data_IF_329683128877
#
_entry.id   IF_329683128877
#
_cell.length_a   1.000
_cell.length_b   1.000
_cell.length_c   1.000
_cell.angle_alpha   90.00
_cell.angle_beta   90.00
_cell.angle_gamma   90.00
#
_symmetry.space_group_name_H-M   'P 1'
#
loop_
_entity.id
_entity.type
_entity.pdbx_description
1 polymer ?
#
# COMPACT_ATOMS: atom_id res chain seq x y z
N UNK A 1 -3.38 -5.66 -5.15
CA UNK A 1 -4.77 -6.01 -5.83
C UNK A 1 -5.50 -5.92 -4.80
N UNK A 2 -5.63 -6.90 -3.19
CA UNK A 2 -6.62 -7.03 -2.85
C UNK A 2 -7.54 -5.75 -2.19
N UNK A 3 -6.58 -4.69 -2.07
CA UNK A 3 -6.94 -3.08 -1.31
C UNK A 3 -8.34 -3.09 -2.36
N UNK A 4 -7.52 -2.70 -3.63
CA UNK A 4 -8.52 -2.19 -4.38
C UNK A 4 -9.80 -2.78 -5.07
N UNK A 5 -9.87 -4.12 -4.93
CA UNK A 5 -11.62 -5.09 -4.70
C UNK A 5 -11.84 -4.54 -3.15
N UNK A 6 -11.35 -4.59 -2.38
CA UNK A 6 -12.18 -4.15 -0.93
C UNK A 6 -12.93 -2.70 -1.16
N UNK A 7 -12.05 -1.92 -1.56
CA UNK A 7 -12.53 -0.03 -1.42
C UNK A 7 -14.00 -0.49 -2.60
N UNK A 8 -13.87 -1.22 -3.62
CA UNK A 8 -14.75 -1.02 -4.55
C UNK A 8 -16.20 -1.69 -4.46
N UNK A 9 -15.69 -3.03 -3.54
CA UNK A 9 -16.64 -3.89 -3.37
C UNK A 9 -17.64 -3.36 -2.03
N UNK A 10 -17.01 -2.38 -1.24
CA UNK A 10 -17.27 -1.69 -0.10
C UNK A 10 -18.41 -1.09 -0.39
N UNK A 11 -17.98 -0.12 -1.24
CA UNK A 11 -19.04 1.19 -1.83
C UNK A 11 -20.03 0.70 -2.62
N UNK A 12 -19.95 -0.35 -3.35
CA UNK A 12 -20.90 -1.10 -4.45
C UNK A 12 -22.03 -1.46 -3.46
N UNK A 13 -21.64 -1.93 -2.32
CA UNK A 13 -21.68 -3.10 -1.38
C UNK A 13 -23.05 -1.76 0.00
N UNK A 14 -22.60 -0.59 0.23
CA UNK A 14 -23.35 0.57 0.79
C UNK A 14 -24.17 1.36 0.22
N UNK A 15 -24.05 1.35 -1.32
CA UNK A 15 -24.77 1.86 -1.84
C UNK A 15 -26.22 0.68 -2.56
N UNK A 16 -25.94 -0.40 -2.32
CA UNK A 16 -27.04 -1.36 -2.63
C UNK A 16 -27.93 -1.03 -1.41
N UNK A 17 -27.25 -1.55 -0.60
CA UNK A 17 -28.01 -1.69 1.33
C UNK A 17 -28.75 -0.52 1.29
N UNK A 18 -27.87 0.77 0.71
CA UNK A 18 -28.89 1.79 1.35
C UNK A 18 -29.91 2.35 0.07
N UNK A 19 -29.91 2.29 -1.17
CA UNK A 19 -30.98 1.64 -1.89
C UNK A 19 -31.70 0.79 -1.72
N UNK A 20 -31.40 -0.52 -1.02
CA UNK A 20 -32.92 -1.39 -1.08
C UNK A 20 -33.28 -1.25 0.23
N UNK A 21 -32.28 -0.56 1.38
CA UNK A 21 -33.23 -0.26 2.50
C UNK A 21 -33.88 1.08 2.69
N UNK A 22 -33.66 2.06 2.07
CA UNK A 22 -34.29 3.17 1.57
C UNK A 22 -35.96 2.92 0.84
N UNK A 23 -35.59 1.67 -0.33
CA UNK A 23 -36.86 1.21 -0.45
C UNK A 23 -38.15 0.83 0.19
N UNK A 24 -37.40 -0.50 0.85
CA UNK A 24 -37.89 -1.36 1.66
C UNK A 24 -38.42 -0.52 2.96
N UNK A 25 -37.59 0.57 3.39
CA UNK A 25 -38.65 1.80 4.40
C UNK A 25 -39.64 2.61 3.66
N UNK A 26 -39.48 2.84 2.50
CA UNK A 26 -40.84 3.65 1.71
C UNK A 26 -41.96 2.30 1.30
N UNK A 27 -41.81 1.53 0.50
CA UNK A 27 -42.44 -0.07 0.88
C UNK A 27 -43.32 -0.05 2.21
N UNK A 28 -42.55 0.16 3.50
CA UNK A 28 -43.37 -0.33 4.75
C UNK A 28 -44.03 1.10 5.03
N UNK A 29 -43.83 2.14 5.06
CA UNK A 29 -44.36 3.70 5.07
C UNK A 29 -45.68 3.05 4.26
N UNK A 30 -45.86 3.39 2.96
CA UNK A 30 -46.89 3.18 2.03
C UNK A 30 -48.00 1.87 2.72
N UNK A 31 -47.22 1.09 2.69
CA UNK A 31 -48.42 0.15 3.05
C UNK A 31 -48.95 0.56 4.89
N UNK A 32 -47.69 0.44 5.54
CA UNK A 32 -48.92 1.39 6.64
C UNK A 32 -49.78 2.34 6.60
N UNK A 33 -49.53 3.40 5.89
CA UNK A 33 -50.32 4.31 5.86
C UNK A 33 -51.70 4.14 5.45
N UNK A 34 -51.90 3.35 4.16
CA UNK A 34 -52.68 2.81 3.16
C UNK A 34 -53.27 2.26 4.50
N UNK A 35 -53.40 1.09 5.06
CA UNK A 35 -53.75 -0.16 6.66
C UNK A 35 -54.37 1.09 7.46
N UNK A 36 -53.66 1.91 8.23
CA UNK A 36 -54.27 3.48 8.64
C UNK A 36 -55.59 4.24 8.21
N UNK A 37 -55.55 4.20 6.75
CA UNK A 37 -56.09 5.21 6.13
C UNK A 37 -57.81 4.34 5.87
N UNK A 38 -57.41 3.08 5.50
CA UNK A 38 -58.44 2.08 5.01
C UNK A 38 -58.91 1.72 6.42
N UNK A 39 -58.67 1.15 7.64
CA UNK A 39 -59.13 1.14 8.85
C UNK A 39 -59.88 2.02 9.71
N UNK A 40 -59.69 3.52 9.49
CA UNK A 40 -60.01 4.57 9.68
C UNK A 40 -61.18 5.01 9.02
N UNK A 41 -61.04 5.56 7.70
CA UNK A 41 -62.46 5.88 7.01
C UNK A 41 -63.60 4.82 6.58
N UNK A 42 -63.22 3.40 6.36
CA UNK A 42 -63.89 2.87 6.06
C UNK A 42 -65.13 2.12 6.94
N UNK A 43 -64.57 2.19 8.41
CA UNK A 43 -65.17 1.02 9.45
C UNK A 43 -65.69 2.34 9.96
N UNK A 44 -65.26 3.69 10.06
CA UNK A 44 -65.74 4.87 10.93
C UNK A 44 -67.52 5.35 9.65
N UNK A 45 -67.10 5.60 8.58
CA UNK A 45 -68.55 5.81 7.66
C UNK A 45 -69.48 4.59 7.92
N UNK A 46 -68.53 3.70 7.87
CA UNK A 46 -69.98 2.31 7.55
C UNK A 46 -70.79 2.05 9.04
N UNK A 47 -70.09 2.19 10.44
CA UNK A 47 -70.64 2.60 11.44
C UNK A 47 -71.49 3.91 11.58
N UNK A 48 -71.17 4.88 10.94
CA UNK A 48 -71.87 6.12 10.84
C UNK A 48 -73.01 6.14 10.25
N UNK A 49 -73.33 5.34 8.69
CA UNK A 49 -74.29 5.03 8.36
C UNK A 49 -75.10 4.12 8.52
N UNK A 50 -74.84 3.14 9.81
CA UNK A 50 -75.49 2.15 10.79
C UNK A 50 -76.20 2.66 11.43
N UNK A 51 -75.76 3.76 11.95
CA UNK A 51 -76.35 4.87 13.45
C UNK A 51 -77.14 5.62 12.60
N UNK A 52 -77.07 6.34 11.50
CA UNK A 52 -77.91 7.13 10.77
C UNK A 52 -78.79 6.15 10.24
N UNK A 53 -79.26 5.27 9.65
CA UNK A 53 -80.03 3.71 9.48
C UNK A 53 -81.43 3.70 10.59
N UNK A 54 -80.43 3.69 12.12
CA UNK A 54 -81.23 3.50 13.17
C UNK A 54 -82.05 4.43 13.44
N UNK A 55 -81.25 5.72 13.74
CA UNK A 55 -82.25 7.19 13.81
C UNK A 55 -83.55 7.15 13.05
N UNK A 56 -82.66 7.27 11.41
CA UNK A 56 -84.17 7.49 10.82
C UNK A 56 -85.11 6.45 11.08
N UNK A 57 -85.05 5.36 11.08
CA UNK A 57 -85.70 4.05 11.37
C UNK A 57 -86.70 4.48 12.94
N UNK A 58 -86.27 5.36 13.98
CA UNK A 58 -86.43 5.50 15.13
C UNK A 58 -87.68 6.55 14.53
N UNK A 59 -87.12 7.58 14.19
CA UNK A 59 -87.99 8.54 13.05
C UNK A 59 -89.35 8.22 12.07
N UNK A 60 -89.11 7.36 11.54
CA UNK A 60 -90.28 6.71 10.06
C UNK A 60 -89.93 5.87 10.49
N UNK A 61 -90.80 5.18 11.61
CA UNK A 61 -90.87 3.32 11.89
C UNK A 61 -91.53 2.41 10.30
N UNK A 62 -92.54 3.47 9.69
CA UNK A 62 -93.06 2.33 8.59
C UNK A 62 -92.45 2.93 6.78
N UNK A 63 -91.47 4.06 7.09
CA UNK A 63 -90.98 4.33 5.61
C UNK A 63 -89.75 3.01 5.76
N UNK A 64 -89.37 2.92 4.07
CA UNK A 64 -88.55 2.07 3.54
C UNK A 64 -87.01 2.43 4.07
N UNK A 65 -86.15 2.08 4.53
CA UNK A 65 -85.04 2.60 4.66
C UNK A 65 -83.85 3.19 4.20
N UNK A 66 -83.12 4.16 4.18
CA UNK A 66 -82.48 4.76 3.06
C UNK A 66 -81.85 4.39 2.27
N UNK A 67 -81.99 3.98 1.17
CA UNK A 67 -81.24 3.23 0.07
C UNK A 67 -80.46 4.18 -0.22
N UNK A 68 -78.99 3.27 -0.42
CA UNK A 68 -77.94 3.93 -0.97
C UNK A 68 -77.49 2.78 -2.10
N UNK A 69 -76.64 3.79 -3.40
CA UNK A 69 -76.78 2.03 -4.63
C UNK A 69 -75.00 1.36 -4.04
N UNK A 70 -74.49 1.76 -3.08
CA UNK A 70 -73.23 0.85 -2.90
C UNK A 70 -73.01 0.64 -1.30
N UNK A 71 -74.46 0.66 -0.46
CA UNK A 71 -74.65 0.46 0.66
C UNK A 71 -75.57 -0.17 1.08
N UNK A 72 -76.09 -1.80 1.08
CA UNK A 72 -77.44 -2.29 1.63
C UNK A 72 -77.67 -2.18 3.04
N UNK A 73 -78.39 -1.50 3.28
CA UNK A 73 -78.80 -1.18 4.66
C UNK A 73 -80.27 -2.27 4.80
N UNK A 74 -80.43 -2.83 6.10
CA UNK A 74 -81.65 -3.41 6.71
C UNK A 74 -81.57 -2.74 7.93
N UNK A 75 -82.85 -2.52 8.21
CA UNK A 75 -83.46 -2.55 9.64
C UNK A 75 -84.45 -3.62 9.96
N UNK A 76 -84.61 -4.05 11.09
CA UNK A 76 -84.66 -4.53 11.92
C UNK A 76 -85.51 -4.50 13.62
N UNK A 77 -86.60 -4.88 13.69
CA UNK A 77 -86.91 -4.71 15.54
C UNK A 77 -86.33 -6.34 16.28
N UNK A 78 -86.59 -6.18 17.43
CA UNK A 78 -86.76 -7.33 17.64
C UNK A 78 -87.32 -8.43 17.80
N UNK A 79 -88.72 -8.30 17.20
CA UNK A 79 -89.46 -9.03 16.48
C UNK A 79 -89.36 -9.48 15.38
N UNK A 80 -88.92 -8.88 14.70
CA UNK A 80 -88.50 -8.90 13.35
C UNK A 80 -87.33 -9.24 12.79
N UNK A 81 -86.22 -9.75 13.97
CA UNK A 81 -84.87 -9.92 13.86
C UNK A 81 -85.00 -11.38 12.84
N UNK A 82 -85.54 -12.33 13.06
CA UNK A 82 -85.16 -14.07 12.10
C UNK A 82 -85.95 -13.37 11.27
N UNK A 83 -86.25 -12.34 10.45
CA UNK A 83 -86.58 -12.18 9.07
C UNK A 83 -84.79 -11.20 8.45
N UNK A 84 -84.24 -11.75 9.40
CA UNK A 84 -82.20 -11.37 8.68
C UNK A 84 -81.51 -12.52 8.57
N UNK A 85 -80.17 -12.18 7.65
CA UNK A 85 -79.91 -13.32 7.32
C UNK A 85 -79.42 -14.03 8.37
N UNK A 86 -79.34 -15.67 8.56
CA UNK A 86 -78.79 -16.18 9.42
C UNK A 86 -77.37 -15.79 10.50
N UNK A 87 -76.44 -15.65 9.56
CA UNK A 87 -75.25 -15.38 9.39
C UNK A 87 -75.14 -13.40 10.62
N UNK A 88 -76.39 -12.69 9.89
CA UNK A 88 -76.27 -11.70 10.59
C UNK A 88 -77.08 -11.50 12.03
N UNK A 89 -77.90 -12.55 12.23
CA UNK A 89 -78.68 -12.55 13.32
C UNK A 89 -77.69 -12.81 14.58
N UNK A 90 -76.68 -13.78 14.04
CA UNK A 90 -75.52 -14.00 15.13
C UNK A 90 -74.64 -12.83 16.18
N UNK A 91 -74.61 -11.66 14.79
CA UNK A 91 -74.19 -10.70 15.36
C UNK A 91 -74.86 -9.41 15.65
N UNK A 92 -76.05 -9.65 15.94
CA UNK A 92 -76.72 -8.68 16.12
C UNK A 92 -76.85 -8.34 17.46
N UNK A 93 -76.02 -8.88 18.43
CA UNK A 93 -76.57 -8.39 19.88
C UNK A 93 -74.71 -7.58 20.18
N UNK A 94 -73.64 -7.66 19.11
CA UNK A 94 -72.51 -6.88 18.74
C UNK A 94 -72.43 -6.15 18.17
N UNK A 95 -72.86 -4.49 18.96
CA UNK A 95 -72.54 -3.47 18.00
C UNK A 95 -71.17 -3.26 17.69
N UNK A 96 -70.99 -3.16 16.37
CA UNK A 96 -69.51 -3.22 15.82
C UNK A 96 -69.72 -3.36 14.03
N UNK A 97 -68.72 -3.37 13.71
CA UNK A 97 -67.96 -3.80 12.06
C UNK A 97 -67.57 -5.34 12.26
N UNK A 98 -68.11 -6.02 11.57
CA UNK A 98 -68.15 -7.41 11.25
C UNK A 98 -67.55 -7.96 9.86
N UNK A 99 -66.53 -8.80 9.99
CA UNK A 99 -66.39 -9.18 8.28
C UNK A 99 -66.90 -10.73 8.38
N UNK A 100 -67.46 -10.34 7.04
CA UNK A 100 -68.60 -11.83 6.52
C UNK A 100 -68.65 -12.08 5.20
N UNK A 101 -68.38 -13.73 4.56
CA UNK A 101 -68.41 -13.88 3.92
C UNK A 101 -69.78 -14.83 3.30
N UNK A 102 -70.41 -14.02 2.03
CA UNK A 102 -71.51 -14.38 1.76
C UNK A 102 -71.25 -14.93 0.06
N UNK A 103 -72.07 -15.82 -0.01
CA UNK A 103 -72.15 -16.56 -2.03
C UNK A 103 -73.80 -15.56 -2.61
N UNK A 104 -73.05 -14.77 -3.68
CA UNK A 104 -73.38 -13.92 -4.31
C UNK A 104 -74.37 -14.63 -5.10
N UNK A 105 -75.70 -14.00 -5.80
CA UNK A 105 -76.58 -14.69 -6.53
C UNK A 105 -76.26 -15.53 -7.44
N UNK A 106 -75.02 -15.21 -8.07
CA UNK A 106 -73.88 -15.70 -9.42
C UNK A 106 -73.82 -16.76 -8.73
N UNK A 107 -73.20 -16.73 -7.66
CA UNK A 107 -72.52 -18.26 -7.47
C UNK A 107 -71.18 -18.25 -6.48
N UNK A 108 -70.55 -16.61 -6.95
CA UNK A 108 -69.32 -16.29 -6.59
C UNK A 108 -69.38 -16.01 -4.87
N UNK A 109 -68.36 -16.72 -4.25
CA UNK A 109 -68.11 -15.95 -2.73
C UNK A 109 -67.76 -14.45 -2.86
N UNK A 110 -68.13 -13.74 -1.90
CA UNK A 110 -67.78 -12.47 -1.93
C UNK A 110 -67.71 -11.87 -0.61
N UNK A 111 -66.75 -10.98 -0.08
CA UNK A 111 -66.38 -10.61 1.24
C UNK A 111 -67.29 -9.44 1.53
N UNK A 112 -67.88 -9.09 2.67
CA UNK A 112 -68.34 -8.10 2.84
C UNK A 112 -68.18 -7.49 4.49
N UNK A 113 -67.85 -5.87 4.50
CA UNK A 113 -67.96 -5.86 6.00
C UNK A 113 -69.30 -5.07 6.37
N UNK A 114 -69.78 -5.83 7.32
CA UNK A 114 -70.81 -5.82 7.96
C UNK A 114 -71.01 -5.27 9.51
N UNK A 115 -71.21 -3.79 9.17
CA UNK A 115 -71.63 -2.69 10.24
C UNK A 115 -73.08 -2.94 11.34
N UNK A 116 -72.96 -3.46 12.39
CA UNK A 116 -74.28 -3.58 13.24
C UNK A 116 -74.32 -2.62 14.32
N UNK A 117 -75.47 -1.94 14.31
CA UNK A 117 -75.68 -1.17 15.61
C UNK A 117 -77.47 -1.19 16.13
N UNK A 118 -77.45 -1.29 17.13
CA UNK A 118 -78.44 -1.81 18.08
C UNK A 118 -78.60 -0.69 19.29
N UNK A 119 -79.73 0.17 19.26
CA UNK A 119 -80.56 0.66 20.64
C UNK A 119 -82.09 0.89 20.51
N UNK A 120 -82.17 1.18 21.34
CA UNK A 120 -84.28 1.10 21.60
C UNK A 120 -84.72 -0.01 21.18
N UNK A 121 -84.72 -1.63 20.94
CA UNK A 121 -84.78 -2.75 20.26
C UNK A 121 -84.90 -2.79 18.92
N UNK A 122 -84.28 -1.54 18.12
CA UNK A 122 -83.98 -1.45 16.64
C UNK A 122 -82.13 -1.80 16.31
N UNK A 123 -82.41 -3.11 15.38
CA UNK A 123 -81.08 -3.04 14.47
C UNK A 123 -80.80 -3.28 13.44
N UNK A 124 -79.94 -2.14 12.78
CA UNK A 124 -79.64 -1.59 12.05
C UNK A 124 -78.55 -2.49 11.33
N UNK A 125 -78.36 -3.13 10.05
CA UNK A 125 -77.07 -3.64 9.83
C UNK A 125 -76.88 -3.00 8.61
N UNK A 126 -76.01 -3.05 8.19
CA UNK A 126 -75.10 -2.20 6.95
C UNK A 126 -74.20 -2.97 6.49
N UNK A 127 -74.19 -3.48 5.37
CA UNK A 127 -73.26 -4.21 4.52
C UNK A 127 -72.54 -3.26 3.35
N UNK A 128 -71.27 -3.27 3.12
CA UNK A 128 -69.99 -3.02 2.62
C UNK A 128 -69.62 -3.92 1.73
N UNK A 129 -69.68 -4.48 0.35
CA UNK A 129 -68.81 -5.04 -0.60
C UNK A 129 -66.97 -4.76 -0.78
N UNK A 130 -66.23 -4.99 0.23
CA UNK A 130 -64.62 -5.58 0.05
C UNK A 130 -64.18 -6.20 -0.75
N UNK A 131 -64.58 -7.07 -1.61
CA UNK A 131 -64.50 -8.26 -2.38
C UNK A 131 -63.19 -7.45 -3.87
N UNK A 132 -63.68 -5.96 -4.26
CA UNK A 132 -62.27 -5.40 -4.91
C UNK A 132 -61.12 -4.85 -4.18
N UNK A 133 -61.53 -4.42 -3.17
CA UNK A 133 -60.74 -3.80 -2.47
C UNK A 133 -59.63 -4.52 -1.68
N UNK A 134 -59.55 -5.77 -1.58
CA UNK A 134 -58.80 -6.89 -1.71
C UNK A 134 -57.92 -7.49 -2.66
N UNK A 135 -58.72 -7.42 -4.29
CA UNK A 135 -58.03 -7.66 -5.05
C UNK A 135 -56.85 -6.46 -5.43
N UNK A 136 -57.48 -5.32 -5.15
CA UNK A 136 -56.22 -4.13 -4.74
C UNK A 136 -55.63 -3.92 -3.99
N UNK A 137 -55.74 -4.84 -2.58
CA UNK A 137 -54.47 -4.95 -1.99
C UNK A 137 -53.40 -5.92 -2.41
N UNK A 138 -53.53 -6.78 -3.14
CA UNK A 138 -52.79 -7.97 -3.73
C UNK A 138 -52.25 -7.14 -4.58
N UNK A 139 -52.81 -6.10 -5.77
CA UNK A 139 -52.36 -5.63 -6.97
C UNK A 139 -51.13 -4.62 -6.64
N UNK A 140 -51.36 -3.97 -5.06
CA UNK A 140 -50.65 -2.63 -4.86
C UNK A 140 -49.33 -3.93 -3.64
N UNK A 141 -49.69 -4.41 -3.34
CA UNK A 141 -48.37 -5.40 -2.80
C UNK A 141 -47.54 -5.94 -3.97
N UNK A 142 -48.09 -6.46 -4.77
CA UNK A 142 -47.44 -6.97 -5.42
C UNK A 142 -46.38 -5.84 -6.13
N UNK A 143 -47.07 -4.62 -6.61
CA UNK A 143 -46.55 -3.11 -7.14
C UNK A 143 -44.99 -2.56 -6.12
N UNK A 144 -45.69 -2.89 -5.41
CA UNK A 144 -44.70 -2.52 -4.10
C UNK A 144 -43.27 -3.08 -3.65
N UNK A 145 -43.78 -4.70 -3.66
CA UNK A 145 -42.40 -5.32 -4.50
C UNK A 145 -41.76 -5.20 -5.22
N UNK A 146 -42.47 -4.74 -6.62
CA UNK A 146 -41.93 -5.05 -8.06
C UNK A 146 -40.98 -3.72 -7.60
N UNK A 147 -41.48 -2.52 -6.93
CA UNK A 147 -40.49 -1.08 -6.84
C UNK A 147 -39.77 -1.56 -6.38
N UNK A 148 -39.59 -2.16 -4.93
CA UNK A 148 -38.25 -2.34 -3.82
C UNK A 148 -37.22 -2.92 -4.60
N UNK A 149 -37.37 -4.25 -5.78
CA UNK A 149 -36.78 -5.04 -6.46
C UNK A 149 -36.20 -3.95 -7.72
N UNK A 150 -37.16 -2.96 -8.44
CA UNK A 150 -36.38 -2.22 -9.33
C UNK A 150 -35.73 -1.28 -8.79
N UNK A 151 -35.99 -0.23 -7.76
CA UNK A 151 -34.98 0.90 -7.13
C UNK A 151 -34.07 -0.15 -6.41
N UNK A 152 -34.22 -1.66 -6.09
CA UNK A 152 -33.05 -2.01 -5.60
C UNK A 152 -32.02 -2.74 -6.79
N UNK A 153 -32.26 -2.83 -8.06
CA UNK A 153 -31.65 -3.16 -8.85
C UNK A 153 -30.64 -1.78 -9.43
N UNK A 154 -31.48 -1.05 -9.74
CA UNK A 154 -31.25 0.61 -10.07
C UNK A 154 -30.32 1.06 -8.85
N UNK A 155 -30.29 1.12 -7.93
CA UNK A 155 -29.13 1.32 -6.50
C UNK A 155 -27.46 0.25 -7.20
N UNK A 156 -28.06 -1.23 -7.61
CA UNK A 156 -26.45 -1.46 -7.54
C UNK A 156 -25.99 -1.40 -8.79
N UNK A 157 -26.44 -0.52 -10.16
CA UNK A 157 -26.21 -0.64 -11.40
C UNK A 157 -25.63 1.19 -10.92
N UNK A 158 -26.01 1.63 -10.01
CA UNK A 158 -25.22 3.10 -10.14
C UNK A 158 -24.60 2.62 -9.17
N UNK A 159 -24.35 2.41 -7.87
CA UNK A 159 -22.96 2.13 -6.77
C UNK A 159 -22.16 1.66 -8.10
N UNK A 160 -22.11 0.81 -9.13
CA UNK A 160 -21.46 -0.27 -10.02
C UNK A 160 -20.55 0.90 -10.84
N UNK A 161 -21.73 1.82 -11.65
CA UNK A 161 -21.02 2.75 -11.92
C UNK A 161 -20.31 4.01 -11.45
N UNK A 162 -20.90 4.69 -9.88
CA UNK A 162 -20.38 5.54 -9.27
C UNK A 162 -18.81 5.10 -9.15
N UNK A 163 -18.73 3.28 -8.72
CA UNK A 163 -17.40 3.02 -7.69
C UNK A 163 -16.64 2.91 -8.96
N UNK A 164 -16.84 2.91 -10.27
CA UNK A 164 -15.85 2.90 -11.18
C UNK A 164 -15.06 4.15 -11.76
N UNK A 165 -16.55 5.21 -11.84
CA UNK A 165 -16.40 6.48 -11.71
C UNK A 165 -15.14 7.07 -11.07
N UNK A 166 -14.97 7.10 -9.42
CA UNK A 166 -14.74 7.65 -8.10
C UNK A 166 -13.52 7.10 -8.30
N UNK A 167 -13.35 5.40 -8.26
CA UNK A 167 -12.18 4.93 -8.41
C UNK A 167 -10.78 4.72 -9.39
N UNK A 168 -11.71 5.32 -10.67
CA UNK A 168 -10.56 4.96 -11.70
C UNK A 168 -9.17 6.21 -11.45
N UNK A 169 -9.60 7.54 -11.48
CA UNK A 169 -8.13 8.01 -11.11
C UNK A 169 -7.54 8.11 -10.12
N UNK A 170 -8.18 7.89 -8.98
CA UNK A 170 -6.98 7.07 -8.11
C UNK A 170 -6.13 5.81 -7.98
N UNK A 171 -6.68 5.12 -8.79
CA UNK A 171 -5.75 3.85 -9.78
C UNK A 171 -4.60 4.15 -10.70
N UNK A 172 -5.51 5.09 -11.45
CA UNK A 172 -4.07 5.46 -12.60
C UNK A 172 -3.18 6.33 -11.68
N UNK A 173 -3.97 6.71 -10.64
CA UNK A 173 -2.35 8.06 -9.78
C UNK A 173 -1.74 6.90 -9.38
N UNK A 174 -1.99 5.82 -8.77
CA UNK A 174 -1.48 5.00 -7.86
C UNK A 174 -0.56 3.71 -8.87
N UNK A 175 -0.78 3.86 -10.17
CA UNK A 175 0.00 3.13 -11.41
C UNK A 175 1.13 3.86 -11.82
N UNK A 176 0.65 5.01 -11.84
CA UNK A 176 1.58 5.85 -12.58
C UNK A 176 3.30 6.02 -11.55
N UNK A 177 2.44 6.46 -10.09
CA UNK A 177 3.55 6.23 -9.51
C UNK A 177 4.56 5.04 -9.32
N UNK A 178 3.73 3.66 -9.42
CA UNK A 178 4.56 2.56 -9.40
C UNK A 178 5.58 2.54 -10.48
N UNK A 179 5.06 2.84 -11.52
CA UNK A 179 5.56 2.96 -12.65
C UNK A 179 7.08 3.73 -12.68
N UNK A 180 6.64 4.84 -12.09
CA UNK A 180 8.10 6.11 -11.83
C UNK A 180 8.89 5.20 -10.81
N UNK A 181 8.83 4.35 -10.00
CA UNK A 181 9.53 3.68 -9.13
C UNK A 181 10.41 2.25 -9.85
N UNK A 182 9.94 2.15 -11.16
CA UNK A 182 10.41 1.15 -11.89
C UNK A 182 11.56 1.90 -13.02
N UNK A 183 10.72 2.77 -13.81
CA UNK A 183 11.34 3.16 -14.98
C UNK A 183 12.73 4.25 -15.05
N UNK A 184 12.53 4.89 -13.32
CA UNK A 184 13.46 5.84 -12.88
C UNK A 184 13.45 7.59 -13.81
N UNK A 185 12.73 7.27 -14.69
CA UNK A 185 12.65 8.88 -15.33
C UNK A 185 10.86 9.56 -14.58
N UNK A 186 11.11 11.00 -13.71
CA UNK A 186 10.40 11.74 -13.88
C UNK A 186 9.12 12.31 -14.72
N UNK A 187 8.56 11.72 -15.03
CA UNK A 187 7.25 12.38 -15.69
C UNK A 187 6.19 13.00 -14.72
N UNK A 188 5.99 14.12 -13.96
CA UNK A 188 4.74 15.25 -14.03
C UNK A 188 3.60 14.41 -14.01
N UNK A 189 3.34 14.02 -12.72
CA UNK A 189 1.61 12.96 -12.20
C UNK A 189 0.72 14.41 -12.79
N UNK A 190 0.68 15.72 -12.21
CA UNK A 190 -0.50 16.48 -12.14
C UNK A 190 -1.05 17.06 -13.51
N UNK A 191 -0.29 17.40 -14.88
CA UNK A 191 -0.77 17.29 -15.97
C UNK A 191 -1.90 15.77 -16.44
N UNK A 192 -1.51 15.06 -15.80
CA UNK A 192 -2.64 13.55 -16.43
C UNK A 192 -4.17 13.79 -15.42
N UNK A 193 -3.92 14.57 -14.33
CA UNK A 193 -5.49 14.73 -13.79
C UNK A 193 -5.98 16.09 -14.30
N UNK A 194 -7.57 16.23 -13.81
CA UNK A 194 -8.10 17.15 -13.59
C UNK A 194 -7.75 17.62 -11.96
N UNK A 195 -8.69 19.20 -12.45
CA UNK A 195 -8.14 20.20 -10.95
C UNK A 195 -9.09 20.20 -9.91
N UNK A 196 -9.10 18.36 -9.63
CA UNK A 196 -9.87 18.24 -8.61
C UNK A 196 -9.17 17.39 -7.38
N UNK A 197 -9.74 16.45 -6.32
CA UNK A 197 -9.19 16.60 -5.22
C UNK A 197 -7.95 15.26 -5.67
N UNK A 198 -8.23 14.75 -7.05
CA UNK A 198 -7.31 13.98 -7.22
C UNK A 198 -6.04 14.90 -8.00
N UNK A 199 -6.50 15.85 -8.62
CA UNK A 199 -5.41 16.49 -9.43
C UNK A 199 -4.80 17.53 -8.28
N UNK A 200 -4.98 17.74 -7.05
CA UNK A 200 -4.34 18.38 -6.17
C UNK A 200 -3.29 17.30 -5.49
N UNK A 201 -3.67 16.25 -4.94
CA UNK A 201 -2.66 15.15 -4.61
C UNK A 201 -1.79 14.86 -5.91
N UNK A 202 -2.11 14.75 -7.10
CA UNK A 202 -0.73 14.95 -7.88
C UNK A 202 -0.15 15.53 -8.24
N UNK A 203 -0.59 17.19 -7.90
CA UNK A 203 0.56 18.31 -7.62
C UNK A 203 1.09 18.16 -6.49
N UNK A 204 0.21 17.85 -5.20
CA UNK A 204 1.07 17.57 -4.40
C UNK A 204 3.00 16.32 -4.01
N UNK A 205 2.23 15.58 -5.13
CA UNK A 205 3.79 14.57 -5.30
C UNK A 205 4.57 14.54 -6.17
N UNK A 206 4.26 15.55 -6.98
CA UNK A 206 5.09 16.42 -8.03
C UNK A 206 6.11 17.49 -7.26
N UNK A 207 5.40 17.73 -6.63
CA UNK A 207 6.22 18.76 -5.97
C UNK A 207 7.07 18.27 -4.55
N UNK A 208 6.37 17.30 -3.98
CA UNK A 208 7.18 16.21 -3.42
C UNK A 208 8.70 15.75 -3.99
N UNK A 209 8.35 15.42 -5.09
CA UNK A 209 9.32 14.48 -5.89
C UNK A 209 10.29 15.81 -6.18
N UNK A 210 10.13 16.53 -6.74
CA UNK A 210 11.46 17.78 -7.15
C UNK A 210 12.01 18.01 -6.04
N UNK A 211 11.51 17.76 -4.88
CA UNK A 211 12.18 19.08 -3.33
C UNK A 211 13.45 17.28 -3.03
N UNK A 212 12.62 16.07 -3.01
CA UNK A 212 13.82 15.16 -2.73
C UNK A 212 14.78 15.07 -4.40
N UNK A 213 14.21 15.58 -5.34
CA UNK A 213 15.79 15.50 -6.63
C UNK A 213 16.19 16.53 -6.18
N UNK A 214 16.19 17.56 -6.21
CA UNK A 214 16.28 18.96 -5.73
C UNK A 214 17.12 18.38 -4.35
N UNK A 215 17.30 17.77 -3.68
CA UNK A 215 18.08 17.70 -2.09
C UNK A 215 19.16 16.35 -2.32
N UNK A 216 18.61 15.69 -2.98
CA UNK A 216 19.10 14.77 -3.59
C UNK A 216 20.75 15.51 -4.58
N UNK A 217 20.52 16.24 -5.69
CA UNK A 217 21.44 17.15 -6.45
C UNK A 217 22.01 18.06 -5.50
N UNK A 218 21.77 18.72 -4.21
CA UNK A 218 21.99 19.73 -3.51
C UNK A 218 23.19 18.54 -3.32
N UNK A 219 23.10 17.29 -1.89
CA UNK A 219 23.83 16.86 -1.52
C UNK A 219 24.74 16.01 -2.45
N UNK A 220 24.79 16.17 -3.50
CA UNK A 220 26.00 15.70 -4.71
C UNK A 220 26.64 17.04 -5.08
N UNK A 221 26.36 17.87 -5.01
CA UNK A 221 27.25 19.32 -5.44
C UNK A 221 27.88 19.14 -4.25
N UNK A 222 27.49 19.27 -2.79
CA UNK A 222 28.05 19.24 -1.51
C UNK A 222 29.65 18.51 -1.26
N UNK A 223 28.82 16.81 -1.89
CA UNK A 223 30.01 16.01 -1.56
C UNK A 223 31.33 16.35 -2.45
N UNK A 224 30.68 16.39 -4.16
CA UNK A 224 31.35 16.77 -4.74
C UNK A 224 32.85 17.78 -4.64
N UNK A 225 31.69 19.32 -4.28
CA UNK A 225 32.66 20.02 -3.62
C UNK A 225 33.69 20.12 -2.35
N UNK A 226 33.30 19.80 -0.99
CA UNK A 226 33.96 19.25 -0.57
C UNK A 226 34.84 17.89 -0.56
N UNK A 227 35.29 17.32 -1.29
CA UNK A 227 35.82 16.65 -1.93
C UNK A 227 37.18 17.06 -2.46
N UNK A 228 37.03 18.24 -3.50
CA UNK A 228 37.95 19.31 -3.95
C UNK A 228 38.57 19.92 -2.65
N UNK A 229 37.43 20.56 -2.04
CA UNK A 229 37.74 21.46 -1.05
C UNK A 229 38.88 21.25 0.03
N UNK A 230 38.81 19.94 0.45
CA UNK A 230 39.82 19.08 1.37
C UNK A 230 41.17 18.80 1.14
N UNK A 231 40.67 18.45 -0.27
CA UNK A 231 42.07 17.88 -1.47
C UNK A 231 43.69 18.61 -1.09
N UNK A 232 43.02 20.27 -1.64
CA UNK A 232 44.41 21.00 -1.75
C UNK A 232 44.62 21.64 -0.78
N UNK A 233 44.39 21.67 0.69
CA UNK A 233 45.22 22.09 1.89
C UNK A 233 45.84 20.91 2.37
N UNK A 234 45.32 19.40 2.35
CA UNK A 234 46.64 18.19 2.27
C UNK A 234 47.27 18.18 1.20
N UNK A 235 47.08 18.64 0.03
CA UNK A 235 48.71 18.99 -0.80
C UNK A 235 49.78 19.59 -0.62
N UNK A 236 48.99 20.84 -0.25
CA UNK A 236 49.97 21.89 0.09
C UNK A 236 50.91 21.65 1.06
N UNK A 237 49.97 20.84 2.47
CA UNK A 237 50.97 20.25 3.38
C UNK A 237 52.07 19.11 3.33
N UNK A 238 51.61 18.46 2.52
CA UNK A 238 52.09 17.41 1.95
C UNK A 238 53.72 17.55 0.98
N UNK A 239 53.28 18.99 0.11
CA UNK A 239 54.36 19.31 -0.97
C UNK A 239 55.22 20.68 0.07
N UNK A 240 54.53 21.31 1.13
CA UNK A 240 55.80 21.57 1.96
C UNK A 240 56.43 20.62 2.67
N UNK A 241 55.38 19.76 3.44
CA UNK A 241 56.78 19.10 3.95
C UNK A 241 57.85 18.25 2.99
N UNK A 242 57.60 17.65 2.02
CA UNK A 242 58.40 17.03 1.12
C UNK A 242 59.83 18.34 0.47
N UNK A 243 58.99 19.74 0.88
CA UNK A 243 60.53 20.56 0.34
C UNK A 243 61.13 21.05 1.64
N UNK A 244 60.60 21.03 2.69
CA UNK A 244 61.20 20.65 3.96
C UNK A 244 62.40 19.95 4.12
N UNK A 245 61.76 18.51 3.86
CA UNK A 245 62.89 17.37 3.98
C UNK A 245 63.71 17.48 2.91
N UNK A 246 64.07 18.26 2.28
CA UNK A 246 65.24 18.14 0.96
C UNK A 246 65.81 19.51 1.20
N UNK A 247 65.67 19.90 2.18
CA UNK A 247 66.42 20.79 3.03
C UNK A 247 67.83 20.91 3.26
N UNK A 248 68.89 21.11 2.86
CA UNK A 248 70.67 20.84 3.60
C UNK A 248 70.50 21.22 5.17
N UNK A 249 70.05 22.37 5.89
CA UNK A 249 69.94 22.59 7.46
C UNK A 249 68.86 21.62 8.33
N UNK A 250 68.77 20.83 7.88
CA UNK A 250 67.62 20.00 8.37
C UNK A 250 67.76 19.00 9.67
N UNK A 251 68.29 19.71 10.81
CA UNK A 251 68.08 18.85 11.72
C UNK A 251 67.63 17.37 12.06
N UNK A 252 67.84 16.48 12.65
CA UNK A 252 67.49 14.83 12.79
C UNK A 252 66.07 15.00 13.71
N UNK A 253 65.79 15.36 14.79
CA UNK A 253 64.43 16.10 15.43
C UNK A 253 63.66 16.56 14.63
N UNK A 254 64.21 17.33 13.43
CA UNK A 254 62.97 18.16 12.98
C UNK A 254 62.65 17.13 11.65
N UNK A 255 63.46 16.53 11.12
CA UNK A 255 62.88 15.61 10.13
C UNK A 255 62.50 14.63 10.60
N UNK A 256 62.34 13.70 11.74
CA UNK A 256 60.94 13.07 12.42
C UNK A 256 60.05 13.49 12.56
N UNK A 257 59.74 14.92 12.73
CA UNK A 257 58.58 15.35 13.04
C UNK A 257 57.87 15.83 11.60
N UNK A 258 58.93 16.18 10.66
CA UNK A 258 58.23 16.38 9.14
C UNK A 258 57.86 15.21 8.67
N UNK A 259 58.55 13.46 8.82
CA UNK A 259 57.67 12.50 8.62
C UNK A 259 56.75 12.23 9.31
N UNK A 260 56.28 12.92 10.52
CA UNK A 260 55.37 12.42 11.13
C UNK A 260 53.79 13.60 10.57
N UNK A 261 54.54 14.49 10.13
CA UNK A 261 52.85 15.41 9.65
C UNK A 261 52.73 15.03 8.54
N UNK A 262 53.96 14.76 7.36
CA UNK A 262 53.66 13.97 6.21
C UNK A 262 52.27 12.74 6.50
N UNK A 263 52.84 11.67 7.05
CA UNK A 263 51.91 10.91 7.09
C UNK A 263 50.86 11.23 7.94
N UNK A 264 50.96 11.82 8.73
CA UNK A 264 49.23 12.52 9.22
C UNK A 264 48.54 12.90 8.51
N UNK A 265 49.28 13.51 7.33
CA UNK A 265 48.45 14.41 5.83
C UNK A 265 47.99 13.45 5.38
N UNK A 266 49.20 12.14 4.69
CA UNK A 266 48.68 11.03 3.56
C UNK A 266 47.62 10.06 4.50
N UNK A 267 47.26 10.15 5.67
CA UNK A 267 46.22 9.98 6.43
C UNK A 267 45.52 10.39 6.37
N UNK A 268 44.61 11.33 6.61
CA UNK A 268 43.80 12.58 6.22
C UNK A 268 43.38 12.31 4.86
N UNK A 269 44.25 12.06 3.79
CA UNK A 269 43.76 12.01 2.69
C UNK A 269 42.93 10.85 2.04
N UNK A 270 44.04 9.48 2.97
CA UNK A 270 43.47 8.14 2.32
C UNK A 270 41.95 8.65 3.13
N UNK A 271 41.97 8.49 4.59
CA UNK A 271 40.58 9.14 4.77
C UNK A 271 39.66 9.43 4.41
N UNK A 272 39.67 10.61 3.72
CA UNK A 272 38.77 11.62 3.15
C UNK A 272 38.41 10.98 1.94
N UNK A 273 39.29 10.54 0.87
CA UNK A 273 39.04 9.68 0.12
C UNK A 273 38.07 8.31 0.47
N UNK A 274 38.33 7.26 1.19
CA UNK A 274 37.64 6.29 1.63
C UNK A 274 36.21 6.97 1.93
N UNK A 275 36.13 7.76 3.09
CA UNK A 275 34.56 8.55 3.25
C UNK A 275 33.78 9.05 2.61
N UNK A 276 34.12 9.63 1.14
CA UNK A 276 33.87 9.89 -0.22
C UNK A 276 33.07 8.88 -1.16
N UNK A 277 34.24 7.89 -1.52
CA UNK A 277 33.88 6.66 -1.93
C UNK A 277 32.80 5.98 -1.05
N UNK A 278 32.76 5.74 -0.29
CA UNK A 278 31.66 5.47 1.12
C UNK A 278 30.33 5.67 0.89
N UNK A 279 29.95 7.42 0.96
CA UNK A 279 29.16 7.99 0.39
C UNK A 279 28.74 8.23 -1.15
N UNK A 280 29.54 7.94 -1.84
CA UNK A 280 29.26 7.54 -3.05
C UNK A 280 28.67 6.50 -3.51
N UNK A 281 28.95 5.41 -2.52
CA UNK A 281 28.55 4.01 -2.99
C UNK A 281 27.08 3.94 -2.11
N UNK A 282 26.76 4.25 -0.73
CA UNK A 282 25.24 4.75 -0.22
C UNK A 282 24.66 4.72 -1.18
N UNK A 283 25.22 6.03 -1.82
CA UNK A 283 23.86 6.53 -3.04
C UNK A 283 23.24 6.03 -4.10
N UNK A 284 23.82 5.04 -4.98
CA UNK A 284 24.04 4.70 -5.78
C UNK A 284 23.04 3.16 -5.29
N UNK A 285 23.17 3.18 -4.19
CA UNK A 285 22.53 1.97 -3.46
C UNK A 285 22.88 0.60 -3.99
N UNK A 286 22.46 -0.86 -3.62
CA UNK A 286 23.31 -1.68 -4.50
C UNK A 286 21.85 -1.96 -5.75
N UNK A 287 22.37 -1.47 -6.73
CA UNK A 287 22.48 -1.17 -8.02
C UNK A 287 21.96 -2.27 -8.82
N UNK A 288 20.59 -2.86 -8.29
CA UNK A 288 19.82 -3.62 -8.41
C UNK A 288 20.10 -3.90 -10.28
N UNK A 289 21.03 -4.48 -10.53
CA UNK A 289 20.95 -5.01 -12.15
C UNK A 289 22.37 -4.54 -12.50
N UNK A 290 23.33 -4.36 -11.82
CA UNK A 290 25.04 -3.98 -12.53
C UNK A 290 25.55 -5.08 -11.72
N UNK A 291 25.57 -6.35 -12.56
CA UNK A 291 26.74 -7.13 -12.41
C UNK A 291 27.93 -6.90 -12.51
N UNK A 292 28.98 -7.18 -11.72
CA UNK A 292 30.28 -6.92 -12.23
C UNK A 292 30.61 -7.82 -12.26
N UNK A 293 31.93 -8.51 -13.44
CA UNK A 293 32.42 -9.70 -13.38
C UNK A 293 33.96 -9.18 -12.34
N UNK A 294 34.13 -10.00 -11.33
CA UNK A 294 35.46 -10.02 -10.46
C UNK A 294 36.41 -9.81 -11.55
N UNK A 295 36.54 -10.88 -11.81
CA UNK A 295 38.56 -11.27 -12.87
C UNK A 295 38.11 -10.07 -13.88
N UNK A 296 37.61 -9.30 -14.16
CA UNK A 296 37.89 -8.08 -15.08
C UNK A 296 38.63 -7.29 -14.10
N UNK A 297 37.93 -6.66 -13.18
CA UNK A 297 38.51 -5.40 -12.51
C UNK A 297 39.46 -6.25 -11.33
N UNK A 298 40.07 -6.95 -10.78
CA UNK A 298 41.14 -7.74 -10.73
C UNK A 298 42.39 -7.24 -11.92
N UNK A 299 42.11 -7.90 -13.25
CA UNK A 299 42.56 -7.28 -14.28
C UNK A 299 43.45 -6.21 -14.45
N UNK A 300 42.05 -5.26 -14.94
CA UNK A 300 42.55 -3.71 -14.48
C UNK A 300 43.44 -3.44 -13.08
N UNK A 301 42.92 -3.67 -12.00
CA UNK A 301 43.79 -3.44 -11.02
C UNK A 301 45.36 -3.60 -11.04
N UNK A 302 45.53 -5.19 -11.38
CA UNK A 302 47.19 -5.29 -11.86
C UNK A 302 47.47 -4.38 -12.61
N UNK A 303 47.05 -4.28 -13.87
CA UNK A 303 47.70 -3.43 -14.70
C UNK A 303 47.59 -2.05 -14.61
N UNK A 304 46.48 -1.25 -13.75
CA UNK A 304 47.27 -0.05 -12.63
C UNK A 304 48.77 -0.15 -11.58
N UNK A 305 48.79 -1.26 -11.03
CA UNK A 305 49.71 -1.53 -10.56
C UNK A 305 51.19 -2.18 -11.08
N UNK A 306 51.25 -2.03 -12.26
CA UNK A 306 52.52 -2.75 -13.00
C UNK A 306 53.82 -1.39 -12.83
N UNK A 307 53.47 -0.35 -12.84
CA UNK A 307 54.76 0.72 -12.12
C UNK A 307 55.28 0.24 -11.08
N UNK A 308 54.55 0.10 -9.87
CA UNK A 308 55.21 -0.24 -8.62
C UNK A 308 56.29 -2.09 -8.87
N UNK A 309 55.91 -2.59 -10.06
CA UNK A 309 56.43 -4.03 -10.13
C UNK A 309 57.32 -3.95 -10.71
N UNK A 310 57.69 -2.29 -11.88
CA UNK A 310 58.80 -2.36 -12.87
C UNK A 310 60.01 -2.48 -12.00
N UNK A 311 60.95 -3.39 -12.58
CA UNK A 311 62.63 -3.54 -12.12
C UNK A 311 62.76 -3.67 -10.88
N UNK A 312 61.30 -4.98 -9.98
CA UNK A 312 61.75 -5.78 -8.53
C UNK A 312 61.72 -7.28 -9.44
N UNK A 313 62.44 -8.31 -8.59
CA UNK A 313 62.23 -9.29 -9.47
C UNK A 313 60.46 -10.30 -8.55
N UNK A 314 59.79 -9.64 -9.14
CA UNK A 314 58.52 -10.30 -8.86
C UNK A 314 57.61 -10.19 -10.31
N UNK A 315 57.00 -11.32 -9.64
CA UNK A 315 55.85 -11.66 -10.88
C UNK A 315 54.35 -11.63 -10.03
N UNK A 316 53.57 -10.98 -11.12
CA UNK A 316 52.44 -10.73 -10.76
C UNK A 316 51.51 -11.70 -12.12
N UNK A 317 50.36 -12.63 -11.82
CA UNK A 317 49.54 -13.50 -12.27
C UNK A 317 48.19 -13.53 -11.89
N UNK A 318 47.41 -13.11 -12.68
CA UNK A 318 45.54 -13.55 -12.61
C UNK A 318 45.22 -14.91 -13.11
N UNK A 319 45.14 -15.66 -11.94
CA UNK A 319 44.03 -17.46 -12.18
C UNK A 319 42.78 -16.92 -12.69
N UNK A 320 41.95 -17.37 -13.16
CA UNK A 320 40.59 -17.30 -13.22
C UNK A 320 39.88 -19.00 -13.35
N UNK A 321 39.66 -19.18 -12.33
CA UNK A 321 39.66 -20.89 -12.24
C UNK A 321 37.60 -20.71 -12.31
N UNK A 322 37.01 -19.99 -12.05
CA UNK A 322 36.13 -19.62 -12.81
C UNK A 322 34.96 -18.30 -12.66
N UNK A 323 34.60 -17.70 -13.54
CA UNK A 323 34.05 -16.35 -13.55
C UNK A 323 32.76 -16.14 -12.45
N UNK A 324 33.38 -15.39 -11.64
CA UNK A 324 32.63 -14.36 -10.90
C UNK A 324 31.89 -13.33 -10.40
N UNK A 325 30.94 -13.01 -10.76
CA UNK A 325 29.84 -11.62 -10.88
C UNK A 325 29.11 -11.55 -9.17
N UNK A 326 29.01 -10.43 -9.20
CA UNK A 326 28.90 -9.56 -7.95
C UNK A 326 28.34 -8.18 -7.86
N UNK A 327 27.03 -8.32 -7.52
CA UNK A 327 26.14 -7.02 -7.33
C UNK A 327 26.69 -5.80 -6.59
N UNK A 328 27.72 -5.11 -7.06
CA UNK A 328 28.44 -4.37 -6.80
C UNK A 328 28.86 -3.46 -8.00
N UNK A 329 28.89 -1.99 -7.67
CA UNK A 329 29.57 -1.00 -8.79
C UNK A 329 30.91 -1.45 -9.21
N UNK A 330 31.92 -2.21 -10.22
CA UNK A 330 33.40 -1.72 -10.36
C UNK A 330 34.46 -1.13 -9.84
N UNK A 331 33.75 0.14 -9.44
CA UNK A 331 34.80 1.25 -8.14
C UNK A 331 34.67 0.49 -7.09
N UNK A 332 33.95 0.05 -6.40
CA UNK A 332 34.02 -0.43 -4.67
C UNK A 332 34.48 -1.58 -5.34
N UNK A 333 34.73 -2.64 -6.04
CA UNK A 333 35.33 -3.72 -6.25
C UNK A 333 37.07 -3.29 -6.27
N UNK A 334 36.99 -2.26 -7.55
CA UNK A 334 38.29 -2.25 -7.72
C UNK A 334 38.78 -1.62 -6.59
N UNK A 335 38.36 -0.59 -5.67
CA UNK A 335 39.34 0.07 -4.41
C UNK A 335 39.46 -1.42 -3.57
N UNK A 336 38.75 -1.95 -2.82
CA UNK A 336 38.92 -3.07 -2.11
C UNK A 336 40.02 -4.17 -2.59
N UNK A 337 39.78 -3.99 -4.15
CA UNK A 337 41.35 -5.16 -4.41
C UNK A 337 42.84 -4.33 -5.21
N UNK A 338 42.43 -3.27 -4.76
CA UNK A 338 43.62 -1.82 -4.95
C UNK A 338 44.45 -2.57 -4.08
N UNK A 339 43.76 -2.09 -2.74
CA UNK A 339 44.39 -2.32 -1.18
C UNK A 339 44.14 -3.49 -1.31
N UNK A 340 43.78 -4.45 -1.49
CA UNK A 340 44.46 -6.13 -1.30
C UNK A 340 45.95 -6.53 -1.94
N UNK A 341 46.13 -5.90 -3.52
CA UNK A 341 46.78 -6.59 -4.56
C UNK A 341 48.05 -5.34 -4.32
N UNK A 342 47.84 -4.24 -4.19
CA UNK A 342 48.79 -2.89 -3.58
C UNK A 342 49.62 -3.29 -2.43
N UNK A 343 49.13 -3.62 -1.15
CA UNK A 343 49.29 -5.12 0.08
C UNK A 343 50.63 -5.94 -0.78
N UNK A 344 50.05 -7.21 -1.37
CA UNK A 344 50.70 -7.64 -1.94
C UNK A 344 51.67 -7.14 -2.73
N UNK A 345 51.67 -6.06 -3.44
CA UNK A 345 53.11 -5.98 -4.14
C UNK A 345 54.29 -5.11 -3.62
N UNK A 346 53.58 -4.33 -2.40
CA UNK A 346 54.38 -3.77 -1.38
C UNK A 346 55.19 -4.64 -0.70
N UNK A 347 54.62 -5.46 -0.21
CA UNK A 347 55.67 -6.45 0.73
C UNK A 347 56.31 -7.45 0.58
N UNK A 348 55.84 -7.76 -0.79
CA UNK A 348 56.59 -8.65 -1.59
C UNK A 348 57.75 -8.16 -2.56
N UNK A 349 59.14 -8.35 -1.96
CA UNK A 349 60.59 -7.71 -2.07
C UNK A 349 60.53 -8.51 -3.57
N UNK A 350 60.94 -9.58 -3.38
CA UNK A 350 61.04 -10.47 -4.40
C UNK A 350 60.26 -12.17 -4.51
N UNK A 351 59.81 -12.96 -5.77
CA UNK A 351 59.06 -14.03 -5.85
C UNK A 351 57.57 -13.63 -6.48
N UNK A 352 56.62 -14.24 -6.01
CA UNK A 352 55.10 -14.02 -6.87
C UNK A 352 53.87 -13.28 -6.03
N UNK A 353 53.24 -12.57 -6.67
CA UNK A 353 51.97 -12.42 -6.00
C UNK A 353 51.21 -13.17 -6.74
N UNK A 354 50.07 -14.41 -6.52
CA UNK A 354 48.92 -14.77 -7.25
C UNK A 354 47.73 -14.08 -7.51
N UNK A 355 46.95 -13.68 -7.76
CA UNK A 355 45.39 -13.27 -7.68
C UNK A 355 44.65 -14.41 -8.58
N UNK A 356 43.62 -14.92 -7.78
CA UNK A 356 43.12 -16.18 -8.01
C UNK A 356 41.45 -16.01 -7.69
N UNK A 357 40.59 -15.85 -8.76
CA UNK A 357 39.04 -15.64 -8.95
C UNK A 357 38.74 -17.16 -9.33
N UNK A 358 37.49 -17.40 -8.19
CA UNK A 358 36.61 -18.66 -8.54
C UNK A 358 35.87 -19.30 -7.26
N UNK A 359 34.77 -19.93 -7.19
CA UNK A 359 34.00 -20.43 -6.13
C UNK A 359 33.49 -19.62 -5.26
N UNK A 360 33.13 -18.56 -6.10
CA UNK A 360 32.38 -17.39 -5.47
C UNK A 360 33.34 -16.14 -4.28
N UNK A 361 34.35 -16.81 -4.48
CA UNK A 361 35.49 -15.66 -4.14
C UNK A 361 37.10 -15.33 -4.88
N UNK A 362 38.12 -14.17 -4.32
CA UNK A 362 38.79 -14.13 -4.90
C UNK A 362 39.42 -14.07 -3.75
N UNK A 363 41.15 -14.34 -3.73
CA UNK A 363 42.50 -14.98 -3.34
C UNK A 363 43.18 -14.12 -3.54
N UNK A 364 44.40 -13.52 -2.62
CA UNK A 364 45.86 -12.51 -3.01
C UNK A 364 46.22 -13.65 -2.18
N UNK A 365 47.21 -14.02 -3.04
CA UNK A 365 48.51 -14.95 -2.32
C UNK A 365 49.64 -14.38 -2.39
N UNK A 366 50.43 -13.62 -1.51
CA UNK A 366 52.17 -13.55 -1.90
C UNK A 366 53.63 -14.36 -1.51
N UNK A 367 54.21 -14.10 -1.45
CA UNK A 367 55.58 -14.96 -1.57
C UNK A 367 56.23 -13.96 -0.25
N UNK A 368 56.21 -12.91 0.28
CA UNK A 368 56.32 -11.97 1.25
C UNK A 368 56.90 -12.35 2.84
N UNK A 369 57.16 -11.62 3.50
CA UNK A 369 57.67 -11.87 5.06
C UNK A 369 56.83 -12.90 5.77
N UNK A 370 55.32 -12.77 5.56
CA UNK A 370 54.50 -13.43 6.04
C UNK A 370 53.93 -12.78 7.10
N UNK A 371 52.96 -13.43 7.79
CA UNK A 371 52.17 -12.79 8.94
C UNK A 371 52.04 -13.95 9.91
N UNK A 372 52.26 -13.23 11.44
CA UNK A 372 52.02 -14.31 12.31
C UNK A 372 50.55 -14.67 12.53
N UNK A 373 49.99 -15.90 12.88
CA UNK A 373 48.68 -16.50 12.90
C UNK A 373 47.44 -15.52 13.65
N UNK A 374 48.64 -14.89 14.65
CA UNK A 374 47.96 -14.10 15.82
C UNK A 374 47.43 -12.67 15.53
N UNK A 375 48.29 -12.22 14.42
CA UNK A 375 48.05 -10.90 13.91
C UNK A 375 47.09 -10.78 12.66
N UNK A 376 46.63 -11.98 12.17
CA UNK A 376 45.66 -11.85 11.44
C UNK A 376 44.58 -11.28 11.12
N UNK A 377 43.45 -11.28 12.13
CA UNK A 377 42.31 -10.79 12.75
C UNK A 377 42.73 -9.40 12.79
N UNK A 378 43.89 -9.00 13.80
CA UNK A 378 44.25 -7.59 13.95
C UNK A 378 44.85 -6.69 12.68
N UNK A 379 45.17 -7.10 11.89
CA UNK A 379 45.73 -6.56 10.62
C UNK A 379 44.30 -5.55 9.84
N UNK A 380 43.17 -5.97 9.97
CA UNK A 380 41.80 -5.49 10.05
C UNK A 380 41.47 -4.44 11.06
N UNK A 381 41.90 -4.15 11.79
CA UNK A 381 41.75 -2.81 12.90
C UNK A 381 42.49 -1.95 12.57
N UNK A 382 41.99 -0.74 12.83
CA UNK A 382 42.68 1.13 12.73
C UNK A 382 43.54 0.82 13.03
N UNK A 383 44.85 1.40 12.14
CA UNK A 383 46.05 1.41 12.50
C UNK A 383 47.08 0.52 13.44
N UNK A 384 46.79 -1.14 12.99
CA UNK A 384 47.71 -2.06 13.13
C UNK A 384 48.38 -2.55 11.93
N UNK A 385 49.70 -2.49 12.46
CA UNK A 385 50.60 -3.23 11.62
C UNK A 385 51.59 -4.27 11.76
N UNK A 386 51.69 -5.70 11.44
CA UNK A 386 52.67 -6.32 11.57
C UNK A 386 53.78 -6.27 12.14
N UNK A 387 54.17 -7.11 13.20
CA UNK A 387 55.46 -6.98 13.52
C UNK A 387 56.39 -8.16 12.30
N UNK A 388 57.33 -7.24 11.60
CA UNK A 388 58.11 -7.42 11.00
C UNK A 388 57.91 -6.92 9.61
N UNK A 389 57.40 -5.89 8.96
CA UNK A 389 57.19 -5.68 7.51
C UNK A 389 57.30 -3.71 8.04
N UNK A 390 58.55 -3.85 7.35
CA UNK A 390 59.49 -2.09 7.26
C UNK A 390 59.51 -1.15 6.28
N UNK A 391 57.81 -1.83 6.02
CA UNK A 391 57.49 -0.62 5.16
C UNK A 391 56.64 0.71 5.38
N UNK A 392 56.71 1.76 4.55
CA UNK A 392 55.65 3.18 4.92
C UNK A 392 54.30 2.74 4.86
N UNK A 393 53.66 2.32 5.37
CA UNK A 393 52.08 2.07 5.15
C UNK A 393 50.98 2.93 6.50
N UNK A 394 50.14 3.40 6.15
CA UNK A 394 49.20 3.43 7.11
C UNK A 394 48.19 3.05 7.51
N UNK A 395 48.17 1.55 7.58
CA UNK A 395 47.73 0.81 8.33
C UNK A 395 46.15 0.37 8.10
N UNK A 396 45.91 1.68 7.03
CA UNK A 396 43.73 1.73 6.50
C UNK A 396 43.65 0.96 5.19
N UNK A 397 44.48 0.51 4.85
CA UNK A 397 43.82 -0.30 3.69
C UNK A 397 42.75 -1.29 3.58
N UNK A 398 42.86 -2.24 5.16
CA UNK A 398 42.44 -3.06 4.96
C UNK A 398 40.92 -3.26 6.00
N UNK A 399 41.63 -1.97 6.90
CA UNK A 399 40.35 -1.64 7.48
C UNK A 399 38.97 -1.00 6.80
N UNK A 400 39.87 -0.58 5.03
CA UNK A 400 38.78 0.26 4.25
C UNK A 400 38.05 -1.00 3.70
N UNK A 401 38.78 -2.21 3.40
CA UNK A 401 38.42 -3.61 2.41
C UNK A 401 37.66 -3.97 3.72
N UNK A 402 37.14 -4.42 4.54
CA UNK A 402 36.85 -4.76 5.71
C UNK A 402 35.21 -3.84 5.84
N UNK A 403 35.34 -2.36 5.93
CA UNK A 403 34.45 -1.54 5.84
C UNK A 403 33.56 -1.82 4.40
N UNK A 404 34.01 -2.00 3.52
CA UNK A 404 33.15 -2.14 2.31
C UNK A 404 32.76 -3.92 2.07
N UNK A 405 33.46 -5.08 2.63
CA UNK A 405 32.46 -6.12 2.78
C UNK A 405 31.21 -6.06 3.66
N UNK A 406 31.76 -5.09 4.92
CA UNK A 406 31.01 -5.55 5.85
C UNK A 406 29.33 -4.81 5.35
N UNK A 407 29.44 -3.89 4.52
CA UNK A 407 28.40 -2.85 3.40
C UNK A 407 27.89 -3.24 2.93
N UNK A 408 28.27 -4.80 1.94
CA UNK A 408 28.11 -5.58 1.02
C UNK A 408 27.54 -6.97 1.24
N UNK A 409 27.89 -7.18 2.14
CA UNK A 409 27.91 -8.97 2.95
C UNK A 409 28.63 -9.84 2.38
N UNK A 410 29.90 -9.28 2.43
CA UNK A 410 31.11 -10.13 1.66
C UNK A 410 32.00 -10.24 3.29
N UNK A 411 32.26 -11.52 2.84
CA UNK A 411 33.67 -11.92 3.92
C UNK A 411 34.98 -11.74 3.62
N UNK A 412 35.77 -10.82 4.46
CA UNK A 412 37.24 -10.75 4.26
C UNK A 412 37.78 -11.30 5.52
N UNK A 413 39.08 -12.46 4.98
CA UNK A 413 39.65 -12.89 5.83
C UNK A 413 41.06 -12.88 5.02
N UNK A 414 42.44 -13.01 5.92
CA UNK A 414 44.00 -12.86 5.65
C UNK A 414 43.73 -14.28 6.73
N UNK A 415 45.00 -14.66 6.32
CA UNK A 415 45.72 -16.36 6.97
C UNK A 415 47.03 -16.62 6.15
N UNK A 416 48.17 -16.64 7.27
CA UNK A 416 49.94 -17.12 6.75
C UNK A 416 49.42 -18.50 5.72
N UNK A 417 50.80 -18.56 4.87
CA UNK A 417 50.25 -19.32 4.04
C UNK A 417 50.99 -20.68 4.58
N UNK A 418 50.27 -22.31 4.28
CA UNK A 418 50.73 -23.17 4.65
C UNK A 418 52.18 -24.53 4.27
N UNK A 419 52.40 -23.63 2.97
CA UNK A 419 53.40 -24.19 2.57
C UNK A 419 54.82 -23.63 2.42
N UNK A 420 55.09 -22.12 2.48
CA UNK A 420 55.56 -21.16 2.61
C UNK A 420 55.75 -19.93 3.51
N UNK A 421 56.20 -18.71 3.33
CA UNK A 421 56.56 -17.45 3.65
C UNK A 421 55.74 -17.00 2.86
N UNK A 422 55.02 -16.13 3.37
CA UNK A 422 53.45 -15.25 2.35
C UNK A 422 52.20 -15.26 3.51
N UNK A 423 51.48 -14.55 2.70
CA UNK A 423 50.21 -14.05 3.19
C UNK A 423 49.00 -14.97 1.73
N UNK A 424 47.63 -15.28 2.98
CA UNK A 424 46.66 -15.20 1.46
C UNK A 424 45.61 -14.55 2.15
N UNK A 425 45.18 -13.12 1.52
CA UNK A 425 44.32 -12.72 1.34
C UNK A 425 43.25 -12.94 0.93
N UNK A 426 41.65 -12.71 1.34
CA UNK A 426 40.69 -13.58 0.46
C UNK A 426 39.12 -12.68 0.60
N UNK A 427 38.58 -12.31 -0.35
CA UNK A 427 37.29 -11.98 -0.38
C UNK A 427 36.73 -12.99 -0.74
N UNK A 428 35.51 -13.48 0.06
CA UNK A 428 34.11 -14.21 0.17
C UNK A 428 32.60 -13.22 -0.43
N UNK A 429 32.31 -13.45 -1.51
CA UNK A 429 31.31 -12.91 -2.21
C UNK A 429 30.19 -13.80 -1.79
N UNK A 430 28.55 -13.09 -1.59
CA UNK A 430 27.58 -14.05 -1.15
C UNK A 430 26.41 -13.95 -2.52
#
# INVERSE_FOLDING_TARGET
>A
MQSRRKLRFRLVVSFTLFGFGLSALFAFAALNIRSRVEDQLVNASLLDDAKYANHYAQEHPEAPGPGSQLITGMTKSDRTLYKAPLAWQNLADTNGVHDIIEQSEDGDQRHYKLAVYRENHIISFVRYDVTREELGKQQLLISVIAAVFLFGLLSLVLGLWLSRKVLKPVSELANRLRDFRKAGKAEPLAPHFADDEVGELAHALDEYSARLTAMVERDREFNSDVSHELRTPLAVIASTTELLQGSPDLTEKLSERLKRIERASRQATELIEALLLLSRAERRGPTRGETTEVGKVAADVIESQRPQVRGKPLTVELRTEQQVSVNAPASVLSVALTNLIGNAIKYTLEGSVQVVVGNGSIEVIDTGPGIKPEDAERLFQRGVRGEGAGGSGAGLGLAIVRRLCELYGWDVSMRPRSDANGAIASIRFS
#
